data_IF_132022173925
#
_entry.id   IF_132022173925
#
_cell.length_a   1.000
_cell.length_b   1.000
_cell.length_c   1.000
_cell.angle_alpha   90.00
_cell.angle_beta   90.00
_cell.angle_gamma   90.00
#
_symmetry.space_group_name_H-M   'P 1'
#
loop_
_entity.id
_entity.type
_entity.pdbx_description
1 polymer ?
#
# COMPACT_ATOMS: atom_id res chain seq x y z
N UNK A 1 -3.67 14.29 12.78
CA UNK A 1 -3.68 12.34 12.66
C UNK A 1 -2.77 11.42 12.06
N UNK A 2 -1.85 10.84 12.50
CA UNK A 2 -1.12 10.07 12.07
C UNK A 2 -1.14 8.57 12.39
N UNK A 3 -1.16 7.82 11.35
CA UNK A 3 -1.78 6.35 11.13
C UNK A 3 0.05 5.91 11.50
N UNK A 4 0.35 4.38 11.79
CA UNK A 4 1.38 3.82 12.05
C UNK A 4 0.45 2.10 11.89
N UNK A 5 1.37 1.93 11.40
CA UNK A 5 1.63 0.13 11.16
C UNK A 5 3.31 -0.09 11.32
N UNK A 6 2.95 -1.92 12.09
CA UNK A 6 4.21 -2.25 11.81
C UNK A 6 3.88 -4.13 11.53
N UNK A 7 4.49 -4.42 10.86
CA UNK A 7 4.22 -6.50 11.08
C UNK A 7 4.34 -7.01 12.19
N UNK A 8 4.56 -8.64 11.46
CA UNK A 8 5.46 -9.41 13.19
C UNK A 8 4.20 -9.53 14.06
N UNK A 9 2.95 -8.96 14.13
CA UNK A 9 1.89 -9.16 15.05
C UNK A 9 1.85 -7.51 15.99
N UNK A 10 2.65 -6.74 16.19
CA UNK A 10 2.48 -5.60 16.08
C UNK A 10 0.96 -4.95 15.60
N UNK A 11 0.52 -4.91 14.82
CA UNK A 11 -0.52 -4.18 13.99
C UNK A 11 -0.32 -2.63 13.82
N UNK A 12 -1.32 -1.49 14.17
CA UNK A 12 -1.67 -0.43 13.89
C UNK A 12 -2.23 0.48 14.85
N UNK A 13 -2.44 1.49 14.61
CA UNK A 13 -3.14 2.60 15.07
C UNK A 13 -3.23 3.66 14.75
N UNK A 14 -4.69 4.47 14.95
CA UNK A 14 -4.44 5.75 14.77
C UNK A 14 -4.27 6.59 15.89
N UNK A 15 -3.58 7.78 15.33
CA UNK A 15 -3.42 8.92 16.64
C UNK A 15 -3.67 10.15 16.30
N UNK A 16 -4.62 10.87 17.22
CA UNK A 16 -4.59 12.28 17.08
C UNK A 16 -3.48 12.60 17.84
N UNK A 17 -3.10 13.98 17.45
CA UNK A 17 -1.85 14.84 18.09
C UNK A 17 -2.20 16.45 17.83
N UNK A 18 -2.02 16.59 19.30
CA UNK A 18 -1.74 17.94 19.88
C UNK A 18 -1.48 18.78 19.89
N UNK A 19 -0.67 20.19 19.47
CA UNK A 19 0.51 20.24 19.69
C UNK A 19 0.27 22.13 20.27
N UNK A 20 1.31 21.87 21.61
CA UNK A 20 0.86 23.24 22.68
C UNK A 20 2.11 23.24 23.25
N UNK A 21 2.70 24.87 23.62
CA UNK A 21 3.68 25.70 24.23
C UNK A 21 5.35 24.45 23.76
N UNK A 22 5.25 23.89 22.46
CA UNK A 22 6.41 23.29 22.37
C UNK A 22 6.30 21.69 22.20
N UNK A 23 5.29 21.22 22.92
CA UNK A 23 5.07 19.49 23.40
C UNK A 23 3.58 19.18 22.06
N UNK A 24 4.17 18.01 21.67
CA UNK A 24 3.04 17.42 21.20
C UNK A 24 2.50 16.22 21.75
N UNK A 25 1.16 16.07 22.22
CA UNK A 25 0.87 14.89 22.62
C UNK A 25 0.27 14.09 21.72
N UNK A 26 0.20 12.67 21.67
CA UNK A 26 -0.05 11.87 20.98
C UNK A 26 -1.38 11.33 22.04
N UNK A 27 -2.91 11.08 21.19
CA UNK A 27 -3.51 10.10 21.95
C UNK A 27 -4.37 8.99 20.69
N UNK A 28 -4.20 7.64 21.41
CA UNK A 28 -5.00 6.80 20.46
C UNK A 28 -6.28 6.97 20.06
N UNK A 29 -6.99 7.08 18.97
CA UNK A 29 -7.78 7.44 18.41
C UNK A 29 -8.26 5.87 18.54
N UNK A 30 -7.84 4.90 17.89
CA UNK A 30 -7.99 3.43 17.64
C UNK A 30 -7.38 2.64 17.29
N UNK A 31 -6.49 1.39 17.99
CA UNK A 31 -6.00 0.27 17.61
C UNK A 31 -6.63 -1.00 16.67
N UNK A 32 -5.75 -1.30 15.54
CA UNK A 32 -6.41 -2.56 14.61
C UNK A 32 -5.01 -3.73 14.39
N UNK A 33 -5.46 -4.75 14.22
CA UNK A 33 -4.62 -6.00 13.77
C UNK A 33 -4.84 -6.13 12.61
N UNK A 34 -5.67 -5.43 11.64
CA UNK A 34 -6.33 -5.27 10.35
C UNK A 34 -5.16 -4.90 9.27
N UNK A 35 -4.27 -4.20 9.60
CA UNK A 35 -3.02 -3.52 9.10
C UNK A 35 -1.47 -3.75 9.83
N UNK A 36 -1.09 -4.72 9.03
CA UNK A 36 0.67 -5.01 9.50
C UNK A 36 1.23 -5.39 8.48
N UNK A 37 1.66 -4.30 8.09
CA UNK A 37 2.77 -4.09 6.65
C UNK A 37 3.58 -4.01 6.94
N UNK A 38 4.82 -5.16 6.00
CA UNK A 38 6.24 -5.05 6.19
C UNK A 38 7.33 -4.08 5.24
N UNK A 39 6.97 -3.81 4.43
CA UNK A 39 7.74 -3.28 3.08
C UNK A 39 7.34 -1.72 2.56
N UNK A 40 6.43 -0.99 3.60
CA UNK A 40 5.72 0.40 4.00
C UNK A 40 4.50 0.32 2.59
N UNK A 41 4.55 1.40 2.16
CA UNK A 41 2.95 1.59 0.98
C UNK A 41 1.56 1.69 1.71
N UNK A 42 1.16 2.43 2.77
CA UNK A 42 0.27 2.83 3.27
C UNK A 42 -0.33 3.62 2.55
N UNK A 43 -1.06 3.66 2.13
CA UNK A 43 -1.59 4.91 1.13
C UNK A 43 -2.91 5.68 1.41
N UNK A 44 -3.12 6.48 1.86
CA UNK A 44 -4.87 7.24 2.36
C UNK A 44 -5.35 7.90 1.34
N UNK A 45 -6.15 7.79 0.70
CA UNK A 45 -6.66 7.94 -0.47
C UNK A 45 -8.29 8.05 -0.23
N UNK A 46 -9.24 9.50 -0.69
CA UNK A 46 -10.46 9.74 -0.29
C UNK A 46 -11.02 8.66 1.10
N UNK A 47 -10.02 9.36 2.50
CA UNK A 47 -10.94 8.53 3.83
C UNK A 47 -10.74 6.79 3.83
N UNK A 48 -9.97 6.14 3.27
CA UNK A 48 -9.54 4.59 2.95
C UNK A 48 -7.84 4.98 3.22
N UNK A 49 -7.45 4.10 3.53
CA UNK A 49 -6.41 3.61 3.80
C UNK A 49 -6.11 2.05 3.11
N UNK A 50 -5.37 2.06 2.16
CA UNK A 50 -4.70 0.69 1.43
C UNK A 50 -3.32 0.46 1.63
N UNK A 51 -3.01 -1.08 1.94
CA UNK A 51 -2.07 -1.47 2.71
C UNK A 51 -2.30 -3.03 2.72
N UNK A 52 -1.03 -3.32 2.80
CA UNK A 52 -1.02 -5.06 3.46
C UNK A 52 -0.85 -5.26 4.89
N UNK A 53 -1.69 -6.17 5.21
CA UNK A 53 -1.85 -7.01 6.00
C UNK A 53 -1.25 -8.47 6.08
N UNK A 54 -0.08 -8.37 6.44
CA UNK A 54 0.86 -9.82 6.02
C UNK A 54 1.12 -9.26 4.62
N UNK A 55 0.81 -10.59 3.81
CA UNK A 55 0.71 -10.73 2.30
C UNK A 55 -0.91 -10.61 2.01
N UNK A 56 -1.80 -10.10 2.79
CA UNK A 56 -3.29 -9.59 1.87
C UNK A 56 -3.42 -8.17 1.95
N UNK A 57 -3.93 -7.96 0.86
CA UNK A 57 -4.14 -6.43 0.28
C UNK A 57 -4.84 -5.75 1.20
N UNK A 58 -5.65 -5.48 1.81
CA UNK A 58 -6.31 -4.55 2.82
C UNK A 58 -7.18 -3.17 2.58
N UNK A 59 -8.29 -2.75 2.57
CA UNK A 59 -8.80 -1.77 2.55
C UNK A 59 -9.54 -1.21 4.19
N UNK A 60 -8.78 -0.37 5.09
CA UNK A 60 -9.83 0.17 5.94
C UNK A 60 -10.09 1.74 5.92
N UNK A 61 -11.46 1.60 6.56
CA UNK A 61 -11.90 3.25 6.88
C UNK A 61 -10.74 3.92 7.70
N UNK A 62 -10.14 5.04 7.28
CA UNK A 62 -8.99 5.72 8.06
C UNK A 62 -9.64 6.55 9.54
N UNK A 63 -11.09 6.43 9.82
CA UNK A 63 -11.45 7.24 10.49
C UNK A 63 -12.03 6.76 11.60
N UNK A 64 -11.87 4.67 11.50
CA UNK A 64 -12.72 3.92 12.72
C UNK A 64 -11.47 2.94 12.64
N UNK A 65 -10.79 2.33 11.57
CA UNK A 65 -10.39 1.27 11.54
C UNK A 65 -11.13 0.27 11.08
N UNK A 66 -12.36 0.08 10.58
CA UNK A 66 -13.24 -0.47 10.17
C UNK A 66 -12.53 -1.33 8.47
N UNK A 67 -12.34 -2.46 8.53
CA UNK A 67 -12.33 -3.52 7.30
C UNK A 67 -13.29 -3.31 6.54
N UNK A 68 -13.12 -3.04 5.54
CA UNK A 68 -13.80 -2.67 4.06
C UNK A 68 -14.08 -4.05 3.41
N UNK A 69 -12.77 -4.11 2.81
CA UNK A 69 -12.16 -5.65 2.33
C UNK A 69 -11.01 -5.87 2.35
N UNK A 70 -10.11 -7.31 1.84
CA UNK A 70 -9.44 -8.20 2.18
C UNK A 70 -9.00 -8.63 0.52
N UNK A 71 -8.34 -9.05 -0.06
CA UNK A 71 -8.17 -9.74 -1.17
C UNK A 71 -6.03 -9.96 -1.20
N UNK A 72 -6.38 -11.22 -1.99
CA UNK A 72 -4.85 -11.82 -2.01
C UNK A 72 -3.67 -10.82 -3.25
N UNK A 73 -4.72 -10.25 -3.91
CA UNK A 73 -4.11 -9.69 -5.40
C UNK A 73 -3.32 -10.53 -5.78
N UNK A 74 -1.39 -9.93 -6.27
CA UNK A 74 -0.66 -10.26 -7.00
C UNK A 74 0.72 -10.94 -5.36
N UNK A 75 -0.10 -10.98 -4.42
CA UNK A 75 1.05 -11.72 -2.85
C UNK A 75 0.92 -10.19 -2.86
N UNK A 76 1.79 -10.72 -1.43
CA UNK A 76 2.78 -9.55 -0.32
C UNK A 76 3.38 -8.78 -1.01
N UNK A 77 3.45 -6.93 -0.84
CA UNK A 77 4.55 -6.22 -1.16
C UNK A 77 4.42 -5.08 -1.21
N UNK A 78 4.63 -4.16 -2.47
CA UNK A 78 4.32 -2.57 -2.08
C UNK A 78 3.37 -1.94 -2.73
N UNK A 79 2.83 -0.84 -3.00
CA UNK A 79 2.17 -0.23 -3.53
C UNK A 79 2.25 1.08 -3.77
N UNK A 80 1.81 1.92 -4.78
CA UNK A 80 1.26 3.40 -4.94
C UNK A 80 0.20 3.74 -5.67
N UNK A 81 -0.22 5.37 -6.07
CA UNK A 81 -1.81 5.33 -6.41
C UNK A 81 -1.41 6.38 -7.76
N UNK A 82 -1.91 6.18 -8.69
CA UNK A 82 -1.89 6.82 -9.95
C UNK A 82 -3.74 6.71 -10.35
N UNK A 83 -3.72 8.20 -11.18
CA UNK A 83 -4.85 8.33 -11.64
C UNK A 83 -5.88 7.11 -11.44
N UNK A 84 -6.38 7.04 -10.35
CA UNK A 84 -7.93 5.95 -9.17
C UNK A 84 -6.80 5.13 -9.49
N UNK A 85 -5.71 4.68 -9.92
CA UNK A 85 -5.47 3.29 -9.75
C UNK A 85 -4.24 2.78 -8.63
N UNK A 86 -4.79 1.80 -7.77
CA UNK A 86 -3.39 0.85 -7.34
C UNK A 86 -2.31 0.07 -7.71
N UNK A 87 -1.32 0.46 -7.75
CA UNK A 87 -0.37 -0.21 -8.63
C UNK A 87 0.65 -0.94 -7.45
N UNK A 88 0.45 -2.39 -8.06
CA UNK A 88 1.03 -2.86 -6.75
C UNK A 88 2.10 -3.78 -6.83
N UNK A 89 3.15 -4.07 -6.13
CA UNK A 89 4.11 -4.99 -6.69
C UNK A 89 4.28 -5.60 -5.33
N UNK A 90 4.18 -7.16 -6.20
CA UNK A 90 4.93 -8.72 -5.17
C UNK A 90 5.98 -8.30 -5.14
N UNK A 91 6.45 -9.40 -3.52
CA UNK A 91 7.78 -9.89 -3.25
C UNK A 91 8.03 -11.28 -4.46
N UNK A 92 6.74 -11.36 -5.22
CA UNK A 92 7.00 -12.68 -6.22
C UNK A 92 7.22 -12.09 -7.60
N UNK A 93 7.47 -10.81 -7.79
CA UNK A 93 7.63 -10.46 -8.89
C UNK A 93 6.25 -9.97 -9.78
N UNK A 94 5.42 -10.03 -9.82
CA UNK A 94 4.43 -9.66 -10.41
C UNK A 94 3.68 -8.21 -9.58
N UNK A 95 3.52 -7.66 -10.96
CA UNK A 95 3.15 -6.12 -10.95
C UNK A 95 1.28 -6.31 -10.86
N UNK A 96 0.36 -5.55 -10.42
CA UNK A 96 -1.08 -5.45 -10.62
C UNK A 96 -1.47 -4.29 -10.53
N UNK A 97 -2.57 -4.07 -10.96
CA UNK A 97 -2.92 -2.62 -11.39
C UNK A 97 -4.29 -2.75 -10.97
N UNK A 98 -4.71 -2.30 -10.07
CA UNK A 98 -6.61 -2.42 -9.30
C UNK A 98 -6.93 -1.10 -9.53
N UNK A 99 -8.19 -1.01 -9.40
CA UNK A 99 -9.18 0.47 -8.62
C UNK A 99 -9.09 0.30 -7.57
N UNK A 100 -8.63 1.89 -6.89
CA UNK A 100 -8.39 2.54 -5.35
C UNK A 100 -10.03 2.95 -5.25
N UNK A 101 -10.54 1.78 -4.77
CA UNK A 101 -11.88 1.36 -4.34
C UNK A 101 -12.05 0.95 -2.97
N UNK A 102 -13.05 1.64 -2.33
CA UNK A 102 -13.71 1.23 -0.88
C UNK A 102 -14.79 -0.07 -1.03
N UNK A 103 -15.28 -0.16 -2.13
CA UNK A 103 -16.49 -0.81 -2.06
C UNK A 103 -15.52 -2.75 -2.45
N UNK A 104 -14.63 -3.06 -2.55
CA UNK A 104 -13.88 -3.93 -3.11
C UNK A 104 -12.72 -3.88 -4.34
N UNK A 105 -12.23 -4.97 -4.03
CA UNK A 105 -11.04 -5.05 -5.39
C UNK A 105 -11.72 -5.26 -6.12
N UNK A 106 -10.98 -4.56 -7.17
CA UNK A 106 -11.42 -4.90 -8.93
C UNK A 106 -9.98 -4.99 -9.76
N UNK A 107 -9.20 -5.85 -10.28
CA UNK A 107 -8.27 -5.41 -11.48
C UNK A 107 -8.70 -5.48 -12.46
N UNK A 108 -7.18 -4.26 -13.48
CA UNK A 108 -7.51 -4.24 -14.21
C UNK A 108 -6.62 -5.25 -14.88
N UNK A 109 -5.53 -5.48 -14.69
CA UNK A 109 -4.59 -6.25 -15.52
C UNK A 109 -3.44 -6.71 -14.25
N UNK A 110 -1.92 -7.76 -15.30
CA UNK A 110 -0.86 -7.52 -14.06
C UNK A 110 0.09 -8.09 -15.38
N UNK A 111 1.10 -8.30 -14.71
CA UNK A 111 2.45 -8.74 -15.84
C UNK A 111 3.34 -8.94 -14.36
N UNK A 112 4.64 -10.01 -14.93
CA UNK A 112 5.58 -10.28 -14.38
C UNK A 112 6.90 -8.84 -14.82
N UNK A 113 7.68 -8.76 -13.85
CA UNK A 113 8.96 -8.03 -14.48
C UNK A 113 10.02 -9.29 -14.10
N UNK A 114 11.39 -8.57 -14.65
CA UNK A 114 12.35 -9.62 -14.71
C UNK A 114 12.97 -10.36 -13.17
N UNK A 115 12.89 -11.40 -13.16
CA UNK A 115 13.01 -11.94 -12.00
C UNK A 115 14.69 -12.04 -11.73
N UNK A 116 15.34 -12.09 -10.87
CA UNK A 116 16.70 -11.29 -10.22
C UNK A 116 16.90 -12.62 -9.08
N UNK A 117 16.06 -13.58 -9.28
CA UNK A 117 16.71 -14.28 -7.92
C UNK A 117 16.31 -14.45 -6.33
N UNK A 118 15.80 -13.11 -5.97
CA UNK A 118 15.22 -12.90 -5.36
C UNK A 118 14.19 -11.83 -4.83
N UNK A 119 13.09 -12.09 -4.00
CA UNK A 119 11.91 -10.72 -3.53
C UNK A 119 12.08 -9.68 -4.03
N UNK A 120 11.16 -8.91 -4.71
CA UNK A 120 11.36 -7.50 -4.72
C UNK A 120 10.24 -6.53 -4.06
N UNK A 121 10.80 -5.79 -3.63
CA UNK A 121 10.44 -5.27 -1.74
C UNK A 121 10.21 -3.49 -2.24
N UNK A 122 10.69 -3.02 -3.45
CA UNK A 122 10.87 -1.65 -3.82
C UNK A 122 9.54 -1.16 -3.97
N UNK A 123 9.23 0.29 -3.31
CA UNK A 123 8.03 0.96 -3.93
C UNK A 123 7.77 1.29 -5.23
N UNK A 124 6.73 0.92 -6.16
CA UNK A 124 6.42 0.98 -7.49
C UNK A 124 6.47 2.82 -7.08
N UNK A 125 7.08 3.62 -8.43
CA UNK A 125 7.03 4.68 -8.52
C UNK A 125 6.09 5.77 -9.89
N UNK A 126 5.08 6.05 -9.92
CA UNK A 126 4.72 6.54 -11.17
C UNK A 126 4.62 8.02 -11.36
N UNK A 127 5.37 8.54 -12.40
CA UNK A 127 5.60 9.60 -12.79
C UNK A 127 5.85 9.77 -14.62
N UNK A 128 4.73 10.63 -14.83
CA UNK A 128 4.53 11.34 -16.06
C UNK A 128 4.33 10.27 -17.07
N UNK A 129 3.20 9.20 -16.86
CA UNK A 129 2.96 8.11 -17.95
C UNK A 129 3.56 7.05 -17.67
N UNK A 130 4.81 6.85 -16.77
CA UNK A 130 5.44 6.26 -16.97
C UNK A 130 5.50 5.25 -15.24
N UNK A 131 5.79 4.16 -15.54
CA UNK A 131 5.61 3.03 -14.05
C UNK A 131 7.29 2.73 -13.61
N UNK A 132 7.51 2.82 -12.75
CA UNK A 132 9.42 2.77 -12.49
C UNK A 132 9.35 1.67 -11.52
N UNK A 133 9.82 0.65 -11.66
CA UNK A 133 10.11 -0.56 -10.89
C UNK A 133 11.74 -0.37 -10.51
N UNK A 134 12.14 -0.77 -9.15
CA UNK A 134 13.34 -0.63 -8.89
C UNK A 134 13.32 -2.49 -8.20
N UNK A 135 14.36 -3.47 -8.77
CA UNK A 135 13.93 -5.05 -8.67
C UNK A 135 15.56 -5.00 -8.10
N UNK A 136 15.98 -5.61 -7.18
CA UNK A 136 17.80 -6.09 -7.15
C UNK A 136 18.89 -5.29 -7.74
N UNK A 137 18.93 -5.21 -9.14
CA UNK A 137 20.54 -4.29 -9.55
C UNK A 137 19.80 -3.64 -10.79
N UNK A 138 18.10 -3.82 -11.30
CA UNK A 138 17.48 -3.02 -12.54
C UNK A 138 16.73 -1.99 -11.85
N UNK A 139 16.79 -1.18 -12.97
CA UNK A 139 15.24 -0.03 -12.61
C UNK A 139 14.71 -0.21 -13.83
N UNK A 140 13.17 -0.94 -14.19
CA UNK A 140 12.56 -0.97 -15.08
C UNK A 140 11.81 0.03 -15.30
N UNK A 141 11.52 0.43 -16.88
CA UNK A 141 10.35 1.65 -16.95
C UNK A 141 9.18 0.85 -17.33
N UNK A 142 8.01 0.79 -17.57
CA UNK A 142 6.99 0.18 -18.05
C UNK A 142 5.69 1.65 -18.21
N UNK A 143 6.04 2.07 -19.79
CA UNK A 143 4.94 2.75 -20.68
C UNK A 143 3.53 2.81 -20.30
N UNK A 144 2.99 3.52 -19.69
CA UNK A 144 1.41 3.02 -18.54
C UNK A 144 -0.18 3.95 -19.39
N UNK A 145 0.83 4.71 -20.15
CA UNK A 145 -0.30 5.44 -20.94
C UNK A 145 -1.51 4.87 -22.01
N UNK A 146 -2.83 5.02 -21.79
CA UNK A 146 -3.97 4.33 -22.13
C UNK A 146 -3.31 5.07 -23.88
N UNK A 147 -3.55 3.94 -24.86
CA UNK A 147 -3.33 4.00 -26.60
C UNK A 147 -4.72 4.24 -26.84
#
# INVERSE_FOLDING_TARGET
>A
KVFYSSAYDAGGALLGLTAQNGEVKAQEIYFTREMQNHHGGVLLINGYLYGFNNSILTCLEFSTGKMMWRNRSVGKGSLTYADGHLYIESEDNVVGLADASPTGYREKGRFRIPDQGLPSWAHPVVAGGRLYIRNQRTLSEYDIRAR
#
